data_IF_754313425099
#
_entry.id   IF_754313425099
#
_cell.length_a   1.000
_cell.length_b   1.000
_cell.length_c   1.000
_cell.angle_alpha   90.00
_cell.angle_beta   90.00
_cell.angle_gamma   90.00
#
_symmetry.space_group_name_H-M   'P 1'
#
loop_
_entity.id
_entity.type
_entity.pdbx_description
1 polymer ?
#
# COMPACT_ATOMS: atom_id res chain seq x y z
N UNK A 1 22.75 -13.65 -16.26
CA UNK A 1 21.86 -14.18 -17.46
C UNK A 1 20.59 -14.65 -17.64
N UNK A 2 20.81 -16.22 -17.45
CA UNK A 2 19.72 -16.96 -16.88
C UNK A 2 18.30 -16.78 -15.93
N UNK A 3 18.72 -16.43 -14.91
CA UNK A 3 18.00 -16.33 -13.37
C UNK A 3 17.55 -14.53 -14.02
N UNK A 4 17.93 -14.17 -14.42
CA UNK A 4 17.30 -12.06 -15.59
C UNK A 4 16.11 -12.72 -16.12
N UNK A 5 16.06 -13.47 -17.13
CA UNK A 5 15.57 -13.92 -18.02
C UNK A 5 14.13 -14.67 -17.38
N UNK A 6 14.22 -15.45 -16.35
CA UNK A 6 13.15 -15.88 -15.04
C UNK A 6 12.75 -14.65 -14.79
N UNK A 7 12.97 -13.71 -14.32
CA UNK A 7 12.44 -12.84 -13.48
C UNK A 7 11.57 -11.58 -14.41
N UNK A 8 12.33 -11.34 -15.49
CA UNK A 8 11.06 -11.08 -16.51
C UNK A 8 10.21 -11.72 -17.31
N UNK A 9 10.30 -12.74 -17.10
CA UNK A 9 8.80 -13.59 -17.65
C UNK A 9 7.63 -13.22 -16.45
N UNK A 10 8.81 -13.57 -14.97
CA UNK A 10 7.53 -13.38 -13.97
C UNK A 10 6.95 -12.26 -13.94
N UNK A 11 7.56 -10.88 -14.33
CA UNK A 11 7.44 -9.48 -14.18
C UNK A 11 6.00 -9.33 -15.67
N UNK A 12 6.83 -10.13 -16.71
CA UNK A 12 5.85 -9.72 -17.86
C UNK A 12 4.01 -10.64 -17.23
N UNK A 13 3.97 -11.89 -16.87
CA UNK A 13 2.68 -12.49 -16.17
C UNK A 13 1.80 -12.09 -15.44
N UNK A 14 3.22 -11.40 -14.80
CA UNK A 14 2.02 -10.42 -13.67
C UNK A 14 1.28 -8.82 -14.09
N UNK A 15 2.05 -8.96 -15.39
CA UNK A 15 1.19 -7.67 -16.28
C UNK A 15 -0.05 -7.99 -16.93
N UNK A 16 -0.23 -9.41 -16.77
CA UNK A 16 -1.20 -10.04 -18.01
C UNK A 16 -2.54 -10.09 -17.23
N UNK A 17 -2.34 -9.78 -15.51
CA UNK A 17 -3.41 -10.37 -14.96
C UNK A 17 -4.23 -9.11 -14.71
N UNK A 18 -4.59 -8.35 -15.37
CA UNK A 18 -5.54 -7.29 -15.19
C UNK A 18 -7.09 -7.46 -14.66
N UNK A 19 -7.80 -7.40 -13.48
CA UNK A 19 -9.16 -7.26 -13.70
C UNK A 19 -9.59 -6.12 -13.66
N UNK A 20 -9.64 -5.20 -14.42
CA UNK A 20 -10.37 -4.28 -15.00
C UNK A 20 -12.18 -3.98 -14.51
N UNK A 21 -12.35 -3.45 -13.49
CA UNK A 21 -13.96 -3.50 -13.45
C UNK A 21 -14.88 -3.67 -12.29
N UNK A 22 -13.35 -3.79 -10.76
CA UNK A 22 -14.33 -4.75 -9.97
C UNK A 22 -14.43 -3.18 -8.80
N UNK A 23 -15.70 -3.25 -8.45
CA UNK A 23 -15.64 -2.42 -7.35
C UNK A 23 -15.31 -3.28 -5.90
N UNK A 24 -14.45 -2.61 -4.93
CA UNK A 24 -14.24 -3.02 -3.94
C UNK A 24 -14.93 -2.31 -2.40
N UNK A 25 -14.38 -2.21 -1.16
CA UNK A 25 -14.68 -1.36 -0.66
C UNK A 25 -13.35 -0.98 0.52
N UNK A 26 -12.35 -1.42 0.13
CA UNK A 26 -10.95 -1.61 0.61
C UNK A 26 -9.82 -2.07 0.25
N UNK A 27 -9.08 -1.20 0.00
CA UNK A 27 -7.33 -1.62 -0.83
C UNK A 27 -6.47 -1.73 -0.26
N UNK A 28 -5.70 -2.71 0.06
CA UNK A 28 -4.28 -2.08 0.85
C UNK A 28 -3.37 -1.69 0.32
N UNK A 29 -2.71 -0.35 0.86
CA UNK A 29 -1.57 0.21 -0.05
C UNK A 29 -0.11 -0.86 0.32
N UNK A 30 0.92 -0.33 -0.20
CA UNK A 30 2.34 -0.88 -0.14
C UNK A 30 2.77 -0.85 1.11
N UNK A 31 3.36 -1.49 1.88
CA UNK A 31 3.62 -0.82 3.19
C UNK A 31 5.16 -0.59 3.19
N UNK A 32 5.45 0.93 3.82
CA UNK A 32 6.83 1.21 3.33
C UNK A 32 7.41 0.35 4.67
N UNK A 33 8.72 0.31 4.09
CA UNK A 33 9.86 -0.72 4.72
C UNK A 33 11.24 -0.17 4.44
N UNK A 34 11.44 0.46 4.45
CA UNK A 34 12.58 1.73 4.07
C UNK A 34 13.95 0.81 4.71
N UNK A 35 15.03 1.06 4.06
CA UNK A 35 16.82 0.85 4.75
C UNK A 35 17.70 2.33 5.23
N UNK A 36 16.90 2.90 5.65
CA UNK A 36 17.15 3.92 6.08
C UNK A 36 18.31 3.40 7.36
N UNK A 37 19.66 3.56 7.76
CA UNK A 37 20.98 3.35 8.43
C UNK A 37 21.36 4.57 9.14
N UNK A 38 20.75 5.63 8.81
CA UNK A 38 21.64 6.89 9.42
C UNK A 38 20.54 7.88 9.45
N UNK A 39 20.51 8.90 10.28
CA UNK A 39 20.46 10.17 10.75
C UNK A 39 20.71 10.94 9.31
N UNK A 40 20.14 11.83 8.77
CA UNK A 40 19.84 12.83 8.06
C UNK A 40 19.41 11.90 6.54
N UNK A 41 19.15 10.58 6.42
CA UNK A 41 19.27 9.89 5.19
C UNK A 41 17.03 9.95 5.00
N UNK A 42 17.14 10.09 3.71
CA UNK A 42 15.85 10.56 3.01
C UNK A 42 15.53 8.87 2.18
N UNK A 43 14.58 8.26 2.23
CA UNK A 43 14.40 7.14 0.92
C UNK A 43 13.40 7.24 0.37
N UNK A 44 13.50 7.46 -0.85
CA UNK A 44 11.66 7.92 -2.02
C UNK A 44 11.38 6.10 -2.38
N UNK A 45 10.35 5.88 -2.18
CA UNK A 45 9.58 5.07 -3.77
C UNK A 45 9.08 5.30 -4.28
N UNK A 46 8.49 4.44 -5.80
CA UNK A 46 7.37 4.96 -6.71
C UNK A 46 7.03 3.34 -7.11
N UNK A 47 5.75 3.11 -6.97
CA UNK A 47 5.33 1.82 -7.26
C UNK A 47 3.92 2.10 -8.51
N UNK A 48 3.77 1.42 -8.86
CA UNK A 48 2.68 1.01 -9.94
C UNK A 48 1.82 -0.36 -9.75
N UNK A 49 0.70 0.12 -9.67
CA UNK A 49 0.13 -1.49 -9.44
C UNK A 49 -0.67 -1.64 -10.90
N UNK A 50 -0.01 -2.82 -11.57
CA UNK A 50 -1.26 -2.56 -13.02
C UNK A 50 -2.85 -3.37 -12.46
N UNK A 51 -3.25 -4.20 -11.92
CA UNK A 51 -4.20 -4.86 -11.57
C UNK A 51 -5.61 -3.59 -11.43
N UNK A 52 -4.91 -2.76 -10.15
CA UNK A 52 -5.98 -1.34 -9.08
C UNK A 52 -5.60 -0.49 -10.21
N UNK A 53 -4.84 -0.54 -11.49
CA UNK A 53 -3.94 0.71 -12.20
C UNK A 53 -3.37 1.94 -10.93
N UNK A 54 -3.49 2.13 -9.71
CA UNK A 54 -2.74 2.24 -8.43
C UNK A 54 -1.43 2.98 -8.82
N UNK A 55 -1.02 4.04 -8.60
CA UNK A 55 0.25 4.64 -8.07
C UNK A 55 0.27 4.82 -6.60
N UNK A 56 1.75 4.36 -5.93
CA UNK A 56 2.20 4.17 -4.69
C UNK A 56 3.76 5.37 -4.80
N UNK A 57 3.25 6.40 -3.18
CA UNK A 57 4.89 7.18 -3.22
C UNK A 57 4.72 6.64 -1.78
N UNK A 58 5.92 6.45 -1.72
CA UNK A 58 6.52 6.15 -0.17
C UNK A 58 7.74 7.52 0.18
N UNK A 59 7.48 7.81 1.36
CA UNK A 59 8.81 8.78 1.49
C UNK A 59 9.24 8.13 2.82
N UNK A 60 10.79 8.00 3.10
CA UNK A 60 10.76 7.93 4.69
C UNK A 60 12.04 9.10 4.97
N UNK A 61 12.07 9.40 6.17
CA UNK A 61 13.29 10.36 6.47
C UNK A 61 13.96 9.88 8.45
N UNK A 62 15.12 9.83 8.72
CA UNK A 62 15.29 10.15 9.81
C UNK A 62 15.88 11.35 10.12
N UNK A 63 15.19 12.26 11.11
CA UNK A 63 15.62 13.54 11.40
C UNK A 63 17.06 13.18 12.92
N UNK A 64 16.83 11.81 13.38
CA UNK A 64 17.94 11.77 15.00
C UNK A 64 18.08 10.06 14.18
N UNK A 65 18.98 10.06 15.08
CA UNK A 65 19.90 8.57 15.21
C UNK A 65 18.29 7.51 15.54
N UNK A 66 17.89 6.91 15.07
CA UNK A 66 16.75 5.62 14.88
C UNK A 66 15.47 5.89 15.64
N UNK A 67 15.42 7.30 14.94
CA UNK A 67 13.77 7.87 14.96
C UNK A 67 13.11 7.94 12.88
N UNK A 68 12.55 7.28 12.68
CA UNK A 68 11.77 6.97 11.35
C UNK A 68 10.81 7.81 11.33
N UNK A 69 10.34 8.64 10.36
CA UNK A 69 9.28 9.66 9.99
C UNK A 69 8.61 8.45 8.71
N UNK A 70 7.69 7.80 8.54
CA UNK A 70 7.16 7.96 7.18
C UNK A 70 5.89 8.46 6.79
N UNK A 71 5.66 8.39 4.97
CA UNK A 71 4.94 9.27 4.48
C UNK A 71 3.93 8.39 3.45
N UNK A 72 3.22 8.14 3.32
CA UNK A 72 2.68 7.03 2.37
C UNK A 72 1.70 7.67 1.36
N UNK A 73 1.37 7.83 0.00
CA UNK A 73 0.20 8.16 -0.68
C UNK A 73 -0.24 7.08 -1.61
N UNK A 74 -1.17 6.46 -1.58
CA UNK A 74 -1.76 5.11 -2.71
C UNK A 74 -3.34 5.79 -3.21
N UNK A 75 -2.70 6.22 -4.35
CA UNK A 75 -3.73 6.78 -5.68
C UNK A 75 -4.30 5.36 -6.60
N UNK A 76 -5.34 5.03 -6.22
CA UNK A 76 -6.11 3.71 -7.37
C UNK A 76 -7.32 4.85 -8.59
N UNK A 77 -6.76 5.48 -9.37
CA UNK A 77 -7.32 6.25 -10.20
C UNK A 77 -8.32 6.04 -11.45
N UNK A 78 -9.70 5.74 -11.48
CA UNK A 78 -10.50 6.18 -12.66
C UNK A 78 -11.23 7.45 -12.66
N UNK A 79 -10.90 8.09 -13.73
CA UNK A 79 -11.67 9.43 -13.88
C UNK A 79 -12.98 8.85 -14.68
N UNK A 80 -13.04 7.52 -15.31
CA UNK A 80 -14.49 7.34 -16.37
C UNK A 80 -15.70 6.80 -14.67
N UNK A 81 -14.89 6.41 -13.78
CA UNK A 81 -15.67 5.67 -12.22
C UNK A 81 -16.39 6.71 -11.57
N UNK A 82 -15.21 8.12 -11.75
CA UNK A 82 -15.74 9.04 -11.16
C UNK A 82 -16.96 9.64 -12.12
N UNK A 83 -16.77 9.93 -13.42
CA UNK A 83 -17.85 10.62 -14.48
C UNK A 83 -19.22 9.53 -14.48
N UNK A 84 -19.13 8.30 -13.55
CA UNK A 84 -20.27 7.27 -13.63
C UNK A 84 -20.46 6.63 -15.22
N UNK A 85 -18.88 6.68 -16.05
CA UNK A 85 -19.25 6.33 -17.02
C UNK A 85 -18.45 4.88 -17.03
N UNK A 86 -18.02 4.72 -16.08
CA UNK A 86 -17.57 3.11 -15.88
C UNK A 86 -18.19 2.62 -14.64
N UNK A 87 -18.30 0.91 -14.28
CA UNK A 87 -17.75 0.51 -13.44
C UNK A 87 -16.76 0.27 -12.46
N UNK A 88 -16.85 0.68 -11.16
CA UNK A 88 -15.69 0.02 -10.33
C UNK A 88 -15.20 1.41 -9.10
N UNK A 89 -14.06 1.34 -8.44
CA UNK A 89 -14.00 2.22 -7.68
C UNK A 89 -12.37 3.20 -8.10
N UNK A 90 -12.80 4.28 -7.83
CA UNK A 90 -11.79 4.96 -7.23
C UNK A 90 -11.09 5.60 -6.25
N UNK A 91 -9.99 5.27 -5.51
CA UNK A 91 -9.49 5.02 -4.11
C UNK A 91 -7.98 6.31 -4.03
N UNK A 92 -8.00 6.85 -3.28
CA UNK A 92 -7.17 7.61 -2.42
C UNK A 92 -7.00 7.73 -0.89
N UNK A 93 -5.42 7.19 -0.74
CA UNK A 93 -5.59 7.03 0.73
C UNK A 93 -3.78 7.95 0.99
N UNK A 94 -3.90 8.91 2.29
CA UNK A 94 -2.93 9.49 2.46
C UNK A 94 -2.07 8.71 4.08
N UNK A 95 -0.87 8.44 4.82
CA UNK A 95 -0.43 8.25 5.84
C UNK A 95 0.51 9.18 6.60
N UNK A 96 0.91 9.04 7.41
CA UNK A 96 1.94 9.16 8.19
C UNK A 96 2.30 8.69 9.29
N UNK A 97 3.50 8.01 9.46
CA UNK A 97 3.87 7.40 10.79
C UNK A 97 5.24 7.52 11.38
N UNK A 98 5.30 7.56 12.71
CA UNK A 98 6.44 7.41 13.61
C UNK A 98 6.97 6.24 13.91
N UNK A 99 8.66 6.32 14.55
CA UNK A 99 8.92 5.11 14.99
C UNK A 99 10.08 5.04 15.05
N UNK A 100 10.95 3.89 15.62
CA UNK A 100 11.98 3.95 15.65
C UNK A 100 12.58 2.61 14.76
N UNK A 101 13.95 2.71 14.60
CA UNK A 101 14.61 1.17 13.47
C UNK A 101 15.73 1.14 14.02
N UNK A 102 16.23 -0.18 13.86
CA UNK A 102 17.44 -0.72 14.63
C UNK A 102 18.62 -1.07 13.46
N UNK A 103 20.10 -0.93 12.96
CA UNK A 103 20.66 -1.18 11.66
C UNK A 103 21.67 -2.37 12.04
N UNK A 104 21.25 -3.23 11.55
CA UNK A 104 22.30 -4.58 11.54
C UNK A 104 23.17 -4.46 10.21
N UNK A 105 24.25 -5.27 10.31
CA UNK A 105 25.47 -5.04 9.13
C UNK A 105 24.62 -5.24 7.61
N UNK A 106 23.59 -5.95 7.10
CA UNK A 106 22.83 -6.32 5.96
C UNK A 106 21.49 -5.87 6.43
N UNK A 107 20.92 -5.50 7.45
CA UNK A 107 19.81 -5.06 7.57
C UNK A 107 19.72 -3.57 8.38
N UNK A 108 17.70 -3.74 8.36
CA UNK A 108 17.09 -2.83 9.50
C UNK A 108 16.10 -3.07 10.13
N UNK A 109 15.48 -3.72 11.19
CA UNK A 109 14.59 -3.75 11.95
C UNK A 109 13.72 -2.39 11.98
N UNK A 110 12.80 -2.40 11.53
CA UNK A 110 12.45 -0.97 12.22
C UNK A 110 10.84 -1.58 12.96
N UNK A 111 10.16 -0.29 13.63
CA UNK A 111 8.95 -0.58 14.31
C UNK A 111 7.97 0.89 13.92
N UNK A 112 7.05 0.93 13.42
CA UNK A 112 6.26 2.24 13.73
C UNK A 112 4.89 2.22 13.70
N UNK A 113 4.30 3.41 14.13
CA UNK A 113 3.05 3.84 14.41
C UNK A 113 2.54 5.09 13.68
N UNK A 114 1.22 4.65 13.06
CA UNK A 114 0.96 5.89 11.98
C UNK A 114 -0.62 5.65 12.00
N UNK A 115 -1.25 6.59 10.96
CA UNK A 115 -2.19 7.39 11.22
C UNK A 115 -2.67 7.70 9.57
N UNK A 116 -3.92 7.48 9.10
CA UNK A 116 -4.08 7.82 7.52
C UNK A 116 -5.23 7.75 7.40
N UNK A 117 -5.41 8.45 6.20
CA UNK A 117 -6.87 8.86 6.23
C UNK A 117 -7.47 8.76 4.31
N UNK A 118 -8.50 8.58 3.70
CA UNK A 118 -9.01 8.24 2.36
C UNK A 118 -10.15 8.54 2.39
N UNK A 119 -10.80 8.30 0.83
CA UNK A 119 -11.79 8.00 0.45
C UNK A 119 -12.23 7.43 -0.59
N UNK A 120 -13.42 6.52 -1.01
CA UNK A 120 -13.46 5.44 -1.59
C UNK A 120 -15.06 5.98 -2.49
N UNK A 121 -14.64 5.92 -3.72
CA UNK A 121 -15.89 6.46 -4.61
C UNK A 121 -15.99 4.71 -5.56
N UNK A 122 -17.22 4.32 -5.69
CA UNK A 122 -17.57 3.47 -6.36
C UNK A 122 -19.04 3.55 -6.99
N UNK A 123 -18.96 3.17 -8.36
CA UNK A 123 -19.67 3.40 -9.48
C UNK A 123 -20.49 1.91 -9.70
N UNK A 124 -21.70 2.16 -9.63
CA UNK A 124 -22.12 0.95 -9.87
C UNK A 124 -24.10 0.61 -11.29
N UNK A 125 -22.83 1.60 -11.86
CA UNK A 125 -23.59 1.84 -13.13
C UNK A 125 -25.24 2.87 -12.49
N UNK A 126 -25.93 3.40 -13.47
CA UNK A 126 -27.50 4.39 -14.24
C UNK A 126 -27.15 5.37 -12.50
N UNK A 127 -26.05 5.91 -12.59
CA UNK A 127 -26.45 6.72 -11.10
C UNK A 127 -25.88 6.57 -9.74
N UNK A 128 -25.86 5.30 -9.67
CA UNK A 128 -25.53 4.14 -8.65
C UNK A 128 -24.22 4.47 -7.94
N UNK A 129 -24.33 5.00 -6.67
CA UNK A 129 -22.66 5.13 -6.25
C UNK A 129 -22.80 4.82 -4.37
N UNK A 130 -21.49 5.09 -4.24
CA UNK A 130 -21.10 4.53 -2.73
C UNK A 130 -19.29 5.59 -2.88
N UNK A 131 -19.80 6.08 -1.82
CA UNK A 131 -18.55 7.05 -1.50
C UNK A 131 -18.39 7.04 -0.16
N UNK A 132 -16.97 6.15 0.32
CA UNK A 132 -16.43 5.68 1.93
C UNK A 132 -16.08 6.77 2.27
N UNK A 133 -15.61 7.56 3.41
CA UNK A 133 -14.28 7.80 4.23
C UNK A 133 -13.78 7.24 5.23
N UNK A 134 -12.62 6.57 4.66
CA UNK A 134 -11.76 5.71 5.80
C UNK A 134 -10.85 6.66 6.21
N UNK A 135 -10.20 5.97 7.70
CA UNK A 135 -9.52 6.36 8.40
C UNK A 135 -8.73 4.76 9.16
N UNK A 136 -7.50 5.02 9.49
CA UNK A 136 -6.70 3.44 9.78
C UNK A 136 -5.92 4.31 10.76
N UNK A 137 -5.67 3.62 12.02
CA UNK A 137 -4.48 3.69 12.64
C UNK A 137 -3.82 2.31 12.87
N UNK A 138 -2.76 2.56 12.51
CA UNK A 138 -1.89 1.06 12.43
C UNK A 138 -0.40 1.23 13.23
N UNK A 139 -0.15 0.28 13.83
CA UNK A 139 1.45 -0.25 13.99
C UNK A 139 1.92 -0.97 13.59
N UNK A 140 3.50 -1.20 12.84
CA UNK A 140 3.98 -1.77 11.83
C UNK A 140 5.34 -2.26 11.98
N UNK A 141 6.01 -3.60 13.15
CA UNK A 141 7.30 -3.80 12.77
C UNK A 141 7.12 -4.51 11.47
N UNK A 142 8.58 -4.00 11.45
CA UNK A 142 9.43 -4.50 9.54
C UNK A 142 10.74 -4.69 10.07
N UNK A 143 10.94 -5.66 8.74
CA UNK A 143 12.69 -5.68 8.68
C UNK A 143 12.83 -5.49 6.98
N UNK A 144 13.44 -4.87 6.64
CA UNK A 144 14.43 -4.68 5.53
C UNK A 144 16.11 -4.93 5.44
N UNK A 145 16.18 -5.97 4.54
CA UNK A 145 17.69 -6.68 4.30
C UNK A 145 17.83 -5.98 2.91
N UNK A 146 19.00 -5.48 2.72
CA UNK A 146 19.91 -4.84 1.78
C UNK A 146 21.52 -5.76 1.38
N UNK A 147 21.57 -5.85 0.29
CA UNK A 147 22.82 -6.46 -0.23
C UNK A 147 23.29 -5.54 -1.56
N UNK A 148 24.22 -5.77 -2.42
CA UNK A 148 25.17 -5.27 -2.96
C UNK A 148 24.16 -5.39 -3.94
N UNK A 149 23.39 -6.72 -4.25
CA UNK A 149 22.75 -7.26 -5.26
C UNK A 149 21.41 -7.30 -5.23
N UNK A 150 20.92 -7.32 -4.06
CA UNK A 150 19.49 -7.90 -3.68
C UNK A 150 18.89 -6.93 -2.50
N UNK A 151 17.54 -6.76 -2.46
CA UNK A 151 17.08 -6.31 -1.54
C UNK A 151 15.71 -7.08 -1.27
N UNK A 152 15.31 -7.37 0.18
CA UNK A 152 14.19 -8.04 0.33
C UNK A 152 13.21 -7.78 2.00
N UNK A 153 12.66 -6.92 1.86
CA UNK A 153 11.39 -6.67 3.08
C UNK A 153 10.27 -7.41 3.22
N UNK A 154 10.35 -7.24 4.81
CA UNK A 154 8.68 -8.36 5.03
C UNK A 154 8.43 -6.80 6.46
N UNK A 155 6.89 -6.59 6.35
CA UNK A 155 6.23 -6.12 7.43
C UNK A 155 5.26 -6.99 7.99
N UNK A 156 4.53 -6.28 8.88
CA UNK A 156 3.40 -7.27 9.64
C UNK A 156 2.98 -5.77 10.27
N UNK A 157 1.72 -5.30 9.34
CA UNK A 157 0.65 -4.29 9.91
C UNK A 157 -0.40 -4.77 10.67
N UNK A 158 -0.48 -3.95 12.10
CA UNK A 158 -2.05 -4.46 12.87
C UNK A 158 -2.57 -2.94 12.74
N UNK A 159 -3.92 -3.13 11.59
CA UNK A 159 -4.54 -1.97 11.08
C UNK A 159 -6.09 -1.65 12.01
N UNK A 160 -6.45 -0.48 12.44
CA UNK A 160 -7.79 -0.69 13.38
C UNK A 160 -8.37 0.94 12.20
N UNK A 161 -9.22 -0.43 11.17
CA UNK A 161 -9.95 0.94 10.02
C UNK A 161 -10.98 1.28 10.24
N UNK A 162 -11.25 2.45 10.26
CA UNK A 162 -12.52 3.39 10.50
C UNK A 162 -13.08 3.56 9.47
N UNK A 163 -14.48 3.54 8.76
CA UNK A 163 -15.53 4.06 8.33
C UNK A 163 -16.07 5.20 8.51
N UNK A 164 -15.86 6.42 8.31
CA UNK A 164 -16.09 7.61 9.22
C UNK A 164 -17.46 8.68 8.54
N UNK A 165 -18.01 7.98 7.33
CA UNK A 165 -18.67 8.30 6.62
C UNK A 165 -19.41 7.48 5.45
N UNK A 166 -20.74 7.08 5.19
CA UNK A 166 -20.90 6.34 3.81
C UNK A 166 -22.31 7.22 3.30
N UNK A 167 -21.73 7.45 1.97
CA UNK A 167 -23.01 8.04 1.07
C UNK A 167 -23.46 7.06 0.29
N UNK A 168 -24.45 6.74 0.56
CA UNK A 168 -24.74 5.39 -0.29
C UNK A 168 -26.50 5.80 -1.11
N UNK A 169 -26.12 5.06 -2.66
CA UNK A 169 -27.31 5.45 -3.41
C UNK A 169 -28.32 4.32 -3.33
N UNK A 170 -29.86 4.50 -2.45
CA UNK A 170 -30.72 3.99 -1.91
C UNK A 170 -31.19 2.49 -3.30
N UNK A 171 -30.68 2.47 -4.34
CA UNK A 171 -30.70 1.59 -5.61
C UNK A 171 -29.53 1.11 -6.03
N UNK A 172 -28.79 0.66 -5.41
CA UNK A 172 -27.40 -0.29 -5.26
C UNK A 172 -28.08 -1.21 -5.36
N UNK A 173 -27.46 -2.47 -5.92
CA UNK A 173 -28.05 -4.10 -6.22
C UNK A 173 -27.64 -4.83 -4.33
N UNK A 174 -28.93 -5.55 -3.88
CA UNK A 174 -28.88 -6.10 -2.46
C UNK A 174 -27.77 -6.54 -1.88
N UNK A 175 -27.06 -7.13 -3.33
CA UNK A 175 -25.51 -8.09 -2.53
C UNK A 175 -24.47 -6.63 -2.30
N UNK A 176 -24.25 -5.85 -2.92
CA UNK A 176 -23.19 -4.95 -2.51
C UNK A 176 -23.69 -3.92 -1.37
N UNK A 177 -24.92 -3.91 -1.42
CA UNK A 177 -25.49 -2.58 -0.25
C UNK A 177 -25.29 -3.58 1.14
N UNK A 178 -25.28 -4.83 0.94
CA UNK A 178 -25.12 -5.99 2.21
C UNK A 178 -23.72 -5.74 2.14
N UNK A 179 -22.93 -5.96 1.74
CA UNK A 179 -21.15 -5.57 1.84
C UNK A 179 -20.97 -4.20 2.88
N UNK A 180 -21.68 -3.42 2.11
CA UNK A 180 -21.59 -1.83 2.99
C UNK A 180 -22.05 -1.45 4.40
N UNK A 181 -23.51 -2.11 4.99
CA UNK A 181 -24.23 -2.41 6.28
C UNK A 181 -22.86 -3.71 6.81
N UNK A 182 -22.57 -4.71 6.26
CA UNK A 182 -21.42 -5.29 7.45
C UNK A 182 -20.66 -4.53 7.88
N UNK A 183 -20.08 -3.43 6.86
CA UNK A 183 -18.28 -3.00 7.12
C UNK A 183 -19.30 -1.56 8.42
N UNK A 184 -20.39 -1.59 8.30
CA UNK A 184 -20.66 -0.25 9.84
C UNK A 184 -21.03 -0.82 10.69
N UNK A 185 -21.92 -2.06 10.27
CA UNK A 185 -22.07 -2.83 11.68
C UNK A 185 -20.22 -3.81 12.37
N UNK A 186 -19.18 -3.52 11.95
CA UNK A 186 -18.13 -4.64 12.47
C UNK A 186 -16.96 -2.96 12.51
N UNK A 187 -17.73 -2.05 12.19
CA UNK A 187 -17.01 -0.58 12.25
C UNK A 187 -16.81 0.01 13.80
N UNK A 188 -15.05 -0.05 14.03
CA UNK A 188 -14.02 -0.22 13.61
C UNK A 188 -13.54 -1.76 13.26
N UNK A 189 -12.42 -1.84 11.88
CA UNK A 189 -12.78 -3.80 11.44
C UNK A 189 -10.71 -3.58 11.87
N UNK A 190 -10.60 -4.26 12.86
CA UNK A 190 -9.51 -4.35 13.01
C UNK A 190 -8.52 -5.69 11.92
N UNK A 191 -7.57 -5.49 11.55
CA UNK A 191 -6.90 -6.22 9.83
C UNK A 191 -5.86 -6.39 10.23
N UNK A 192 -5.06 -7.41 10.33
CA UNK A 192 -3.79 -7.65 9.95
C UNK A 192 -3.35 -7.75 8.22
N UNK A 193 -2.29 -6.88 8.27
CA UNK A 193 -1.58 -7.19 6.45
C UNK A 193 -0.23 -7.56 6.67
N UNK A 194 -0.18 -8.29 5.82
CA UNK A 194 1.34 -8.79 5.30
C UNK A 194 2.02 -7.85 4.11
N UNK A 195 3.38 -7.26 4.48
CA UNK A 195 4.09 -6.78 3.02
C UNK A 195 4.91 -7.19 2.61
N UNK A 196 5.34 -7.54 2.04
CA UNK A 196 6.58 -8.10 1.15
C UNK A 196 6.79 -7.44 0.13
N UNK A 197 8.47 -7.47 0.25
CA UNK A 197 9.05 -6.29 -0.67
C UNK A 197 10.25 -7.19 -1.08
N UNK A 198 10.74 -7.21 -2.57
CA UNK A 198 11.93 -8.19 -3.10
C UNK A 198 12.39 -7.52 -4.70
N UNK A 199 13.75 -7.28 -4.85
CA UNK A 199 14.07 -6.51 -5.82
C UNK A 199 15.74 -6.62 -5.73
N UNK A 200 16.03 -5.96 -6.88
CA UNK A 200 17.15 -5.90 -7.38
C UNK A 200 17.99 -4.49 -7.23
N UNK A 201 18.89 -4.55 -6.68
CA UNK A 201 19.90 -3.48 -6.61
C UNK A 201 20.40 -2.97 -7.60
N UNK A 202 20.44 -1.35 -8.24
CA UNK A 202 21.12 -0.94 -9.38
C UNK A 202 21.29 0.39 -8.76
N UNK A 203 22.42 0.42 -8.14
CA UNK A 203 23.11 1.85 -6.82
C UNK A 203 23.23 2.90 -7.96
N UNK A 204 22.22 4.16 -7.40
CA UNK A 204 21.77 4.12 -6.60
C UNK A 204 19.96 3.72 -5.95
N UNK A 205 19.79 2.92 -7.31
CA UNK A 205 18.17 2.69 -7.01
C UNK A 205 17.88 1.43 -7.16
N UNK A 206 16.75 0.96 -6.09
CA UNK A 206 16.32 -0.60 -6.59
C UNK A 206 15.22 -0.68 -6.75
N UNK A 207 14.96 -1.88 -7.94
CA UNK A 207 14.03 -2.03 -8.44
C UNK A 207 13.53 -3.14 -7.91
N UNK A 208 12.03 -3.57 -7.68
CA UNK A 208 11.26 -4.68 -7.02
C UNK A 208 9.90 -4.70 -7.09
N UNK A 209 9.68 -5.43 -6.70
CA UNK A 209 8.14 -6.06 -6.62
C UNK A 209 7.76 -5.62 -5.40
N UNK A 210 6.59 -4.79 -4.41
CA UNK A 210 5.68 -5.09 -3.68
C UNK A 210 4.61 -5.91 -3.44
N UNK A 211 4.21 -7.19 -2.49
CA UNK A 211 3.23 -7.52 -2.23
C UNK A 211 2.37 -6.99 -0.67
N UNK A 212 1.29 -6.50 -0.53
CA UNK A 212 0.48 -6.34 0.32
C UNK A 212 -0.81 -7.14 0.44
N UNK A 213 -1.25 -7.76 1.20
CA UNK A 213 -2.32 -8.88 1.69
C UNK A 213 -3.04 -8.71 3.09
N UNK A 214 -4.30 -8.94 3.13
CA UNK A 214 -4.85 -9.14 4.14
C UNK A 214 -5.44 -10.77 4.83
N UNK A 215 -5.06 -11.01 5.80
CA UNK A 215 -5.42 -12.33 6.40
C UNK A 215 -6.43 -13.02 7.29
N UNK A 216 -7.31 -11.98 7.12
CA UNK A 216 -8.68 -12.84 7.79
C UNK A 216 -10.03 -12.78 6.39
N UNK A 217 -10.24 -13.68 6.16
CA UNK A 217 -11.54 -13.92 5.23
C UNK A 217 -12.13 -12.89 5.54
N UNK A 218 -12.29 -11.07 3.98
CA UNK A 218 -12.95 -10.25 4.10
C UNK A 218 -14.15 -10.63 3.00
N UNK A 219 -14.47 -11.40 2.61
CA UNK A 219 -15.47 -12.07 1.86
C UNK A 219 -16.84 -11.17 2.12
N UNK A 220 -17.09 -11.00 2.89
CA UNK A 220 -18.22 -10.26 3.73
C UNK A 220 -18.21 -8.77 3.34
N UNK A 221 -17.26 -8.09 3.04
CA UNK A 221 -16.64 -6.62 2.87
C UNK A 221 -16.08 -5.85 1.65
N UNK A 222 -16.04 -7.40 0.64
CA UNK A 222 -15.91 -7.05 -0.31
C UNK A 222 -14.35 -6.25 -0.76
N UNK A 223 -13.46 -6.90 0.22
CA UNK A 223 -11.82 -6.18 0.57
C UNK A 223 -11.12 -6.80 -0.74
N UNK A 224 -10.14 -5.72 -1.24
CA UNK A 224 -9.39 -6.73 -1.96
C UNK A 224 -7.91 -7.26 -1.45
N UNK A 225 -8.24 -8.30 -1.27
CA UNK A 225 -7.47 -9.07 -0.74
C UNK A 225 -5.53 -8.84 -0.43
N UNK A 226 -5.24 -8.78 -1.93
CA UNK A 226 -4.11 -8.69 -2.29
C UNK A 226 -3.73 -6.95 -3.43
N UNK A 227 -2.61 -6.69 -3.06
CA UNK A 227 -1.85 -5.95 -3.86
C UNK A 227 -1.12 -6.07 -3.94
N UNK A 228 -0.50 -5.66 -5.59
CA UNK A 228 0.95 -5.76 -5.91
C UNK A 228 1.26 -4.71 -6.71
N UNK A 229 2.64 -4.02 -6.17
CA UNK A 229 3.08 -2.90 -7.25
C UNK A 229 4.69 -3.40 -7.75
N UNK A 230 4.90 -3.05 -8.79
CA UNK A 230 6.34 -2.96 -9.49
C UNK A 230 6.98 -1.69 -8.46
N UNK A 231 7.82 -1.52 -8.23
CA UNK A 231 8.99 -0.59 -7.08
C UNK A 231 9.82 0.17 -7.50
N UNK A 232 10.74 1.49 -7.97
CA UNK A 232 11.40 1.60 -8.09
C UNK A 232 11.78 2.78 -7.09
N UNK A 233 13.08 2.65 -6.27
CA UNK A 233 13.37 3.10 -4.90
C UNK A 233 14.74 3.27 -4.36
N UNK A 234 14.62 4.76 -3.81
CA UNK A 234 16.13 4.83 -3.75
C UNK A 234 15.95 5.76 -2.14
N UNK A 235 17.69 5.44 -1.74
CA UNK A 235 18.04 6.22 -0.61
C UNK A 235 18.89 7.03 -0.81
N UNK A 236 19.15 8.05 -0.41
CA UNK A 236 20.14 9.40 -0.52
C UNK A 236 20.33 9.90 1.11
N UNK A 237 21.40 10.18 1.64
CA UNK A 237 22.18 10.72 2.87
C UNK A 237 22.71 12.52 2.47
N UNK A 238 22.65 13.04 3.58
CA UNK A 238 23.71 13.96 3.75
C UNK A 238 24.95 13.66 4.06
N UNK A 239 26.04 13.42 3.98
CA UNK A 239 27.52 13.08 4.49
C UNK A 239 27.45 14.65 5.41
N UNK A 240 27.56 14.72 6.20
CA UNK A 240 28.21 16.08 7.70
C UNK A 240 29.71 14.96 7.13
N UNK A 241 30.24 15.67 6.51
CA UNK A 241 31.73 16.11 7.10
C UNK A 241 31.92 15.88 8.31
N UNK A 242 32.82 15.29 9.39
CA UNK A 242 33.17 15.43 10.59
C UNK A 242 34.23 16.01 10.28
#
# INVERSE_FOLDING_TARGET
MKKQLAILLLLYCWICTSLSGQNYNYAPNSLNIPTIRKRGEVSMGLGYGHATNSLDVQLAYSPFKQVLILGNYFHARNKEVRQQTMNGTDYYFGEAAIGFYETYKKGVGSITAGWGNGNLFSNYEMNNSAELSIQRWFVQPGFAYQSEFFHAAVALRFSRLNYTKANVSFSINPSDLAHIQNIEAKNPILLPELGIQAGIVFKPVYLGLSISSIFPDTNLWDFTRLNAALMLSTTFGTRRKG
#
